data_IF_616706615447
#
_entry.id   IF_616706615447
#
_cell.length_a   1.000
_cell.length_b   1.000
_cell.length_c   1.000
_cell.angle_alpha   90.00
_cell.angle_beta   90.00
_cell.angle_gamma   90.00
#
_symmetry.space_group_name_H-M   'P 1'
#
loop_
_entity.id
_entity.type
_entity.pdbx_description
1 polymer ?
#
# COMPACT_ATOMS: atom_id res chain seq x y z
N UNK A 1 -10.41 -25.22 -9.72
CA UNK A 1 -9.45 -24.26 -9.54
C UNK A 1 -10.23 -22.97 -10.16
N UNK A 2 -10.45 -22.05 -9.00
CA UNK A 2 -11.31 -20.90 -9.21
C UNK A 2 -11.20 -20.22 -7.91
N UNK A 3 -11.12 -20.51 -6.53
CA UNK A 3 -11.32 -19.80 -5.37
C UNK A 3 -9.97 -18.85 -4.61
N UNK A 4 -8.96 -19.50 -5.24
CA UNK A 4 -7.78 -19.12 -4.35
C UNK A 4 -7.15 -17.65 -4.90
N UNK A 5 -7.02 -16.93 -6.13
CA UNK A 5 -6.97 -15.66 -6.23
C UNK A 5 -7.24 -14.43 -5.61
N UNK A 6 -8.64 -15.03 -5.04
CA UNK A 6 -9.11 -13.96 -3.89
C UNK A 6 -8.83 -14.45 -2.26
N UNK A 7 -8.26 -15.42 -1.90
CA UNK A 7 -7.95 -15.89 -0.47
C UNK A 7 -7.14 -14.54 -0.24
N UNK A 8 -7.04 -13.94 0.55
CA UNK A 8 -5.47 -12.75 1.40
C UNK A 8 -4.57 -13.50 1.83
N UNK A 9 -4.96 -14.72 2.24
CA UNK A 9 -3.96 -15.83 2.56
C UNK A 9 -2.91 -15.86 1.61
N UNK A 10 -3.44 -16.84 0.58
CA UNK A 10 -2.76 -16.56 -0.63
C UNK A 10 -1.74 -15.36 -1.30
N UNK A 11 -2.27 -14.35 -1.33
CA UNK A 11 -1.53 -12.88 -1.12
C UNK A 11 -0.29 -12.68 -0.47
N UNK A 12 -0.95 -12.97 0.85
CA UNK A 12 0.04 -12.63 2.00
C UNK A 12 1.10 -13.86 1.91
N UNK A 13 1.09 -15.20 1.53
CA UNK A 13 1.89 -16.12 1.67
C UNK A 13 2.80 -15.86 1.20
N UNK A 14 2.36 -15.61 -0.82
CA UNK A 14 3.10 -14.51 -1.91
C UNK A 14 3.87 -13.79 -1.99
N UNK A 15 3.77 -12.93 -0.73
CA UNK A 15 4.11 -11.70 -0.59
C UNK A 15 3.70 -10.89 -1.46
N UNK A 16 2.40 -10.62 -2.17
CA UNK A 16 2.13 -10.34 -3.19
C UNK A 16 1.19 -8.26 -2.40
N UNK A 17 1.61 -7.72 -2.55
CA UNK A 17 1.03 -6.29 -2.18
C UNK A 17 -0.09 -6.22 -3.23
N UNK A 18 -1.57 -6.03 -2.66
CA UNK A 18 -2.91 -6.01 -3.71
C UNK A 18 -3.23 -4.35 -3.03
N UNK A 19 -3.34 -3.52 -4.44
CA UNK A 19 -3.34 -2.51 -4.45
C UNK A 19 -4.53 -1.92 -5.26
N UNK A 20 -5.62 -1.44 -4.96
CA UNK A 20 -6.86 -1.43 -5.58
C UNK A 20 -7.27 0.24 -5.70
N UNK A 21 -7.96 0.51 -7.04
CA UNK A 21 -8.79 1.89 -7.17
C UNK A 21 -9.79 1.52 -7.22
N UNK A 22 -10.63 2.15 -6.42
CA UNK A 22 -12.66 1.97 -6.27
C UNK A 22 -13.03 2.88 -5.69
N UNK A 23 -14.56 3.34 -6.04
CA UNK A 23 -15.10 4.05 -5.05
C UNK A 23 -15.04 3.61 -3.89
N UNK A 24 -15.23 4.53 -2.50
CA UNK A 24 -15.66 4.13 -1.38
C UNK A 24 -16.83 4.97 -0.95
N UNK A 25 -17.49 4.00 -0.46
CA UNK A 25 -18.98 4.39 0.24
C UNK A 25 -18.95 5.35 1.23
N UNK A 26 -19.64 6.38 1.66
CA UNK A 26 -19.62 6.48 3.12
C UNK A 26 -18.52 7.38 3.57
N UNK A 27 -17.12 7.34 2.98
CA UNK A 27 -15.88 7.73 3.01
C UNK A 27 -15.83 8.99 4.00
N UNK A 28 -15.53 8.95 5.07
CA UNK A 28 -15.41 10.35 5.96
C UNK A 28 -14.67 10.37 7.27
N UNK A 29 -14.32 11.33 8.38
CA UNK A 29 -13.15 11.34 9.10
C UNK A 29 -14.36 11.47 10.52
N UNK A 30 -14.23 10.77 11.39
CA UNK A 30 -14.85 11.07 13.03
C UNK A 30 -13.92 12.44 13.61
N UNK A 31 -15.16 13.68 13.41
CA UNK A 31 -14.87 14.86 13.65
C UNK A 31 -13.79 15.92 12.29
N UNK A 32 -13.45 15.57 11.20
CA UNK A 32 -12.94 16.43 10.28
C UNK A 32 -13.81 16.72 9.03
N UNK A 33 -13.18 18.16 9.10
CA UNK A 33 -14.25 18.61 7.66
C UNK A 33 -14.85 17.67 6.32
N UNK A 34 -15.23 17.90 5.36
CA UNK A 34 -15.58 17.15 4.17
C UNK A 34 -14.51 17.70 3.13
N UNK A 35 -13.46 18.92 3.52
CA UNK A 35 -12.79 19.46 2.43
C UNK A 35 -11.59 18.41 2.61
N UNK A 36 -11.20 17.87 3.85
CA UNK A 36 -10.10 16.89 4.37
C UNK A 36 -10.14 15.88 3.55
N UNK A 37 -11.46 15.14 3.55
CA UNK A 37 -11.95 13.87 2.86
C UNK A 37 -11.65 13.99 1.35
N UNK A 38 -11.97 15.28 0.45
CA UNK A 38 -11.60 15.10 -0.20
C UNK A 38 -9.69 15.51 -1.03
N UNK A 39 -9.08 15.21 -0.04
CA UNK A 39 -7.96 14.88 -0.14
C UNK A 39 -7.33 14.03 0.11
N UNK A 40 -7.78 12.91 0.59
CA UNK A 40 -7.32 11.78 0.71
C UNK A 40 -7.38 11.11 -0.57
N UNK A 41 -6.16 10.34 -0.84
CA UNK A 41 -5.51 9.77 -1.85
C UNK A 41 -6.04 8.54 -1.80
N UNK A 42 -5.40 7.32 -0.29
CA UNK A 42 -6.16 6.52 -0.46
C UNK A 42 -5.63 5.75 0.99
N UNK A 43 -5.68 5.07 1.69
CA UNK A 43 -5.16 4.37 3.01
C UNK A 43 -4.51 3.04 2.73
N UNK A 44 -4.25 2.10 3.99
CA UNK A 44 -3.68 1.14 4.09
C UNK A 44 -4.03 0.59 5.67
N UNK A 45 -3.55 -0.39 6.09
CA UNK A 45 -3.75 -1.17 7.30
C UNK A 45 -3.33 -0.06 8.11
N UNK A 46 -2.16 0.97 8.24
CA UNK A 46 -1.67 2.01 9.06
C UNK A 46 -2.16 3.20 8.76
N UNK A 47 -2.21 3.62 7.29
CA UNK A 47 -2.20 5.27 7.16
C UNK A 47 -2.94 5.42 6.13
N UNK A 48 -3.38 6.82 6.50
CA UNK A 48 -3.67 7.54 5.34
C UNK A 48 -3.00 8.45 4.54
N UNK A 49 -3.02 8.55 3.42
CA UNK A 49 -2.35 8.98 2.45
C UNK A 49 -3.03 10.18 1.64
N UNK A 50 -2.64 11.59 1.64
CA UNK A 50 -3.38 13.27 1.25
C UNK A 50 -2.62 13.52 0.06
N UNK A 51 -3.10 14.21 -0.82
CA UNK A 51 -2.76 15.28 -1.82
C UNK A 51 -1.08 16.41 -1.38
N UNK A 52 -1.35 16.17 -0.10
CA UNK A 52 -0.38 16.66 0.32
C UNK A 52 1.18 16.11 0.42
N UNK A 53 1.38 14.84 0.46
CA UNK A 53 2.10 13.58 0.75
C UNK A 53 2.98 13.92 -0.47
N UNK A 54 2.57 14.10 -1.71
CA UNK A 54 3.40 14.16 -3.41
C UNK A 54 4.17 14.96 -3.20
N UNK A 55 4.39 15.70 -1.96
CA UNK A 55 6.09 16.91 -1.90
C UNK A 55 6.43 16.59 -0.94
N UNK A 56 5.93 15.09 -0.37
CA UNK A 56 7.24 15.29 1.26
C UNK A 56 8.52 13.96 0.25
N UNK A 57 9.26 14.04 0.99
CA UNK A 57 10.68 13.06 0.26
C UNK A 57 10.07 11.83 0.94
N UNK A 58 9.40 11.67 1.52
CA UNK A 58 9.19 10.30 2.40
C UNK A 58 7.12 9.96 2.70
N UNK A 59 6.81 8.83 1.78
CA UNK A 59 5.56 8.84 2.52
C UNK A 59 5.31 7.93 3.25
N UNK A 60 5.32 8.74 4.69
CA UNK A 60 4.59 8.53 5.81
C UNK A 60 3.22 7.70 6.00
N UNK A 61 2.31 8.75 5.33
CA UNK A 61 1.22 9.15 5.49
C UNK A 61 0.48 9.70 6.97
N UNK A 62 -0.53 9.20 7.40
CA UNK A 62 -0.87 9.78 8.45
C UNK A 62 -1.80 9.00 9.68
N UNK A 63 -1.49 8.57 10.69
CA UNK A 63 -2.18 7.52 11.24
C UNK A 63 -3.18 8.24 12.14
N UNK A 64 -3.21 9.37 12.74
CA UNK A 64 -4.27 9.81 13.69
C UNK A 64 -5.51 10.04 12.45
N UNK A 65 -5.49 10.19 10.97
CA UNK A 65 -6.53 9.92 9.92
C UNK A 65 -6.75 9.02 9.72
N UNK A 66 -5.94 7.83 9.67
CA UNK A 66 -6.53 6.45 9.99
C UNK A 66 -7.50 5.96 10.82
N UNK A 67 -7.11 5.96 11.85
CA UNK A 67 -7.46 5.65 13.33
C UNK A 67 -9.51 6.64 13.18
N UNK A 68 -9.61 7.74 12.78
CA UNK A 68 -10.66 8.64 12.98
C UNK A 68 -11.30 8.37 11.42
N UNK A 69 -10.80 7.25 10.39
CA UNK A 69 -11.63 7.34 9.01
C UNK A 69 -12.63 6.15 9.38
N UNK A 70 -13.68 6.34 8.45
CA UNK A 70 -14.76 5.85 8.02
C UNK A 70 -15.13 6.03 7.17
N UNK A 71 -15.68 4.44 6.38
CA UNK A 71 -15.61 3.78 5.34
C UNK A 71 -17.04 2.77 5.39
N UNK A 72 -17.42 2.59 4.50
CA UNK A 72 -18.63 1.36 4.30
C UNK A 72 -17.79 0.43 3.19
N UNK A 73 -17.44 -1.03 3.65
CA UNK A 73 -16.81 -1.73 3.54
C UNK A 73 -17.22 -2.65 2.15
N UNK A 74 -16.32 -2.66 1.14
CA UNK A 74 -16.63 -3.66 -0.36
C UNK A 74 -15.68 -4.52 0.29
N UNK A 75 -15.81 -5.74 -0.52
CA UNK A 75 -15.00 -7.05 -0.59
C UNK A 75 -13.57 -6.46 -0.81
N UNK A 76 -13.17 -5.30 -1.65
CA UNK A 76 -11.88 -4.87 -2.01
C UNK A 76 -11.10 -4.43 -1.30
N UNK A 77 -11.26 -3.86 -0.61
CA UNK A 77 -11.24 -3.15 0.70
C UNK A 77 -10.36 -3.83 1.68
N UNK A 78 -11.24 -5.05 2.71
CA UNK A 78 -10.78 -5.67 3.15
C UNK A 78 -8.97 -6.29 2.59
N UNK A 79 -9.26 -6.90 1.84
CA UNK A 79 -8.65 -7.82 0.94
C UNK A 79 -7.32 -6.58 0.42
N UNK A 80 -7.16 -5.56 0.35
CA UNK A 80 -6.05 -4.31 0.20
C UNK A 80 -5.36 -4.65 1.65
N UNK A 81 -6.20 -4.16 2.49
CA UNK A 81 -5.68 -3.59 3.83
C UNK A 81 -4.48 -4.85 4.44
N UNK A 82 -5.34 -6.45 3.96
CA UNK A 82 -4.75 -7.76 5.02
C UNK A 82 -4.00 -7.72 3.86
N UNK A 83 -3.66 -7.88 2.66
CA UNK A 83 -2.52 -8.13 1.68
C UNK A 83 -1.66 -7.03 1.03
N UNK A 84 -0.95 -6.10 2.57
CA UNK A 84 0.53 -5.53 2.28
C UNK A 84 0.08 -3.82 1.40
N UNK A 85 -1.05 -3.70 0.68
CA UNK A 85 -1.50 -2.80 -0.48
C UNK A 85 -1.80 -1.92 0.62
N UNK A 86 -3.03 -0.88 -0.88
CA UNK A 86 -3.69 0.00 -0.28
C UNK A 86 -5.14 -0.09 -1.27
N UNK A 87 -6.25 0.71 -0.75
CA UNK A 87 -6.88 1.34 -1.42
C UNK A 87 -7.20 2.51 -1.50
N UNK A 88 -7.12 3.09 -2.78
CA UNK A 88 -7.39 4.27 -3.50
C UNK A 88 -8.51 4.79 -4.03
N UNK A 89 -9.08 5.93 -3.64
CA UNK A 89 -10.25 6.70 -3.50
C UNK A 89 -10.59 7.18 -4.94
N UNK A 90 -11.26 6.40 -5.74
CA UNK A 90 -11.59 6.86 -7.57
C UNK A 90 -12.37 8.06 -7.26
N UNK A 91 -13.20 8.26 -6.64
CA UNK A 91 -13.78 9.40 -6.70
C UNK A 91 -13.25 10.98 -6.42
N UNK A 92 -12.53 10.97 -5.10
CA UNK A 92 -11.57 11.75 -4.90
C UNK A 92 -10.54 12.21 -6.36
N UNK A 93 -9.83 11.10 -7.31
CA UNK A 93 -8.81 11.51 -8.38
C UNK A 93 -10.32 11.55 -9.10
N UNK A 94 -11.65 11.16 -9.97
CA UNK A 94 -11.96 11.91 -10.83
C UNK A 94 -12.27 13.27 -10.64
N UNK A 95 -12.67 13.41 -9.12
CA UNK A 95 -13.36 15.18 -8.59
C UNK A 95 -12.35 15.79 -8.65
N UNK A 96 -10.73 15.81 -8.67
CA UNK A 96 -9.88 16.43 -8.47
C UNK A 96 -9.69 17.44 -9.65
N UNK A 97 -9.28 18.81 -9.53
CA UNK A 97 -8.46 19.37 -10.31
C UNK A 97 -7.64 18.97 -11.39
N UNK A 98 -6.84 19.26 -12.01
CA UNK A 98 -5.71 18.95 -13.22
C UNK A 98 -4.09 18.63 -11.61
N UNK A 99 -4.12 19.53 -10.77
CA UNK A 99 -2.76 19.76 -9.74
C UNK A 99 -2.80 18.45 -8.48
N UNK A 100 -4.32 18.52 -8.39
CA UNK A 100 -4.56 17.16 -7.57
C UNK A 100 -4.63 15.85 -7.94
N UNK A 101 -5.39 15.91 -9.81
CA UNK A 101 -4.99 14.29 -10.14
C UNK A 101 -3.58 14.10 -10.55
N UNK A 102 -2.30 15.52 -10.64
CA UNK A 102 -1.08 15.12 -10.79
C UNK A 102 -0.30 14.62 -9.18
N UNK A 103 -0.96 14.95 -8.34
CA UNK A 103 -0.40 14.67 -6.89
C UNK A 103 -1.25 13.65 -6.47
N UNK A 104 -2.26 13.06 -6.68
CA UNK A 104 -2.69 12.06 -6.83
C UNK A 104 -1.92 10.33 -7.12
N UNK A 105 -1.54 10.88 -8.58
CA UNK A 105 -0.87 9.89 -9.28
C UNK A 105 0.62 9.59 -8.70
N UNK A 106 0.94 11.22 -8.01
CA UNK A 106 2.52 10.76 -7.76
C UNK A 106 2.52 10.22 -5.95
N UNK A 107 1.70 10.22 -5.37
CA UNK A 107 1.20 9.05 -3.90
C UNK A 107 0.74 7.73 -4.60
N UNK A 108 0.17 7.93 -5.49
CA UNK A 108 -0.45 6.37 -5.85
C UNK A 108 0.96 5.60 -6.33
N UNK A 109 1.49 6.07 -7.28
CA UNK A 109 3.01 5.48 -7.75
C UNK A 109 4.10 5.20 -6.64
N UNK A 110 4.38 6.40 -5.91
CA UNK A 110 5.46 6.19 -5.43
C UNK A 110 5.17 4.96 -3.90
N UNK A 111 3.44 4.53 -3.31
CA UNK A 111 3.08 3.65 -2.66
C UNK A 111 3.19 2.02 -3.31
N UNK A 112 2.91 2.23 -4.66
CA UNK A 112 3.12 1.16 -5.47
C UNK A 112 4.70 0.83 -5.37
N UNK A 113 5.63 1.67 -5.48
CA UNK A 113 6.77 1.23 -5.77
C UNK A 113 7.95 1.28 -4.48
N UNK A 114 6.95 1.49 -3.14
CA UNK A 114 7.90 1.28 -2.16
C UNK A 114 7.20 -0.08 -2.09
N UNK A 115 5.74 -0.66 -2.45
CA UNK A 115 5.54 -1.77 -1.85
C UNK A 115 6.43 -3.38 -2.86
N UNK A 116 7.06 -2.42 -3.91
CA UNK A 116 7.65 -3.43 -5.11
C UNK A 116 9.46 -3.47 -4.36
N UNK A 117 9.72 -2.88 -3.34
CA UNK A 117 10.85 -2.54 -2.87
C UNK A 117 11.09 -3.33 -1.67
N UNK A 118 9.76 -4.05 -1.44
CA UNK A 118 9.71 -4.44 0.33
C UNK A 118 10.64 -6.45 0.54
N UNK A 119 11.50 -6.07 1.38
CA UNK A 119 12.42 -7.65 1.53
C UNK A 119 11.71 -8.65 1.70
N UNK A 120 11.56 -9.36 1.45
CA UNK A 120 10.51 -10.72 1.78
C UNK A 120 11.76 -11.91 2.26
N UNK A 121 10.87 -12.75 3.60
CA UNK A 121 12.01 -13.48 4.18
C UNK A 121 11.00 -14.91 3.39
N UNK A 122 11.15 -15.53 3.53
CA UNK A 122 10.83 -17.06 2.78
C UNK A 122 11.05 -18.32 3.28
N UNK A 123 9.86 -19.05 3.58
CA UNK A 123 10.16 -20.25 4.43
C UNK A 123 9.76 -21.43 2.88
N UNK A 124 10.72 -22.69 2.24
CA UNK A 124 10.18 -23.35 1.26
C UNK A 124 10.27 -24.47 1.96
N UNK A 125 9.71 -25.37 1.61
CA UNK A 125 9.48 -26.41 1.59
C UNK A 125 9.52 -27.69 0.22
N UNK A 126 10.17 -28.62 0.31
CA UNK A 126 10.80 -29.23 -1.27
C UNK A 126 9.61 -30.26 -1.19
N UNK A 127 8.40 -30.56 -2.11
CA UNK A 127 7.56 -31.95 -2.15
C UNK A 127 7.74 -32.46 -2.96
N UNK A 128 7.90 -33.88 -3.60
CA UNK A 128 7.83 -34.72 -4.71
C UNK A 128 6.31 -34.81 -5.12
N UNK A 129 6.07 -33.95 -6.36
CA UNK A 129 5.44 -33.72 -7.15
C UNK A 129 5.22 -34.98 -8.29
N UNK A 130 3.87 -35.72 -8.39
CA UNK A 130 3.74 -36.19 -9.83
C UNK A 130 4.72 -37.34 -9.72
N UNK A 131 5.13 -37.88 -8.51
CA UNK A 131 5.87 -39.04 -8.10
C UNK A 131 6.97 -39.09 -8.27
N UNK A 132 7.89 -38.34 -8.85
CA UNK A 132 9.22 -38.19 -9.14
C UNK A 132 9.65 -36.47 -9.37
N UNK A 133 8.83 -35.23 -9.37
CA UNK A 133 9.23 -34.34 -9.37
C UNK A 133 9.66 -33.42 -8.01
N UNK A 134 10.68 -33.10 -7.50
CA UNK A 134 10.53 -32.34 -6.76
C UNK A 134 9.89 -30.66 -7.13
N UNK A 135 9.39 -30.51 -5.98
CA UNK A 135 8.67 -29.05 -6.12
C UNK A 135 9.10 -28.37 -5.20
N UNK A 136 9.53 -26.88 -4.98
CA UNK A 136 9.71 -26.04 -4.11
C UNK A 136 8.40 -25.39 -4.01
N UNK A 137 7.81 -25.28 -2.78
CA UNK A 137 7.03 -24.69 -2.57
C UNK A 137 7.44 -23.80 -0.99
N UNK A 138 6.96 -22.04 -1.77
CA UNK A 138 7.91 -21.21 -1.02
C UNK A 138 6.54 -19.93 -0.19
N UNK A 139 6.76 -19.98 1.47
CA UNK A 139 5.89 -19.47 1.49
C UNK A 139 6.52 -18.41 2.08
N UNK A 140 6.05 -16.61 2.10
CA UNK A 140 6.60 -15.38 2.73
C UNK A 140 6.08 -15.89 4.28
N UNK A 141 7.18 -15.69 5.10
CA UNK A 141 7.12 -15.39 6.36
C UNK A 141 7.21 -14.33 7.47
N UNK A 142 8.04 -13.23 6.74
CA UNK A 142 7.85 -11.73 7.07
C UNK A 142 7.68 -11.55 5.54
N UNK A 143 7.70 -10.16 6.13
CA UNK A 143 8.34 -8.70 4.40
C UNK A 143 8.36 -7.89 5.68
N UNK A 144 9.37 -7.03 4.96
CA UNK A 144 9.78 -5.69 5.77
C UNK A 144 9.35 -4.94 4.85
N UNK A 145 8.78 -3.67 5.29
CA UNK A 145 8.96 -2.44 4.16
C UNK A 145 10.26 -1.73 4.45
N UNK A 146 11.09 -1.20 3.38
CA UNK A 146 12.15 -0.42 3.29
C UNK A 146 11.75 0.89 3.98
N UNK A 147 12.76 1.00 4.95
CA UNK A 147 12.73 2.44 5.43
C UNK A 147 12.94 3.25 4.46
N UNK A 148 12.42 4.18 4.55
CA UNK A 148 12.42 5.70 3.69
C UNK A 148 13.25 5.85 2.74
N UNK A 149 14.09 5.60 1.96
CA UNK A 149 15.50 5.86 1.24
C UNK A 149 15.86 7.56 1.24
N UNK A 150 15.58 8.63 1.70
CA UNK A 150 15.29 9.57 2.29
C UNK A 150 16.78 9.87 3.40
N UNK A 151 16.84 8.74 4.35
CA UNK A 151 17.78 9.11 5.21
C UNK A 151 19.08 8.18 4.64
N UNK A 152 19.37 7.79 3.36
CA UNK A 152 20.51 7.38 3.16
C UNK A 152 21.57 8.45 2.29
N UNK A 153 21.00 9.79 2.62
CA UNK A 153 22.09 10.90 1.95
C UNK A 153 21.86 12.06 2.66
N UNK A 154 22.72 11.53 4.02
CA UNK A 154 23.47 12.06 5.19
C UNK A 154 24.80 11.86 5.22
N UNK A 155 25.75 11.03 4.61
CA UNK A 155 27.08 11.04 4.73
C UNK A 155 27.48 11.78 3.90
N UNK A 156 27.85 13.59 4.36
CA UNK A 156 29.01 14.16 4.07
C UNK A 156 30.17 14.22 3.83
N UNK A 157 30.72 13.10 3.18
CA UNK A 157 32.37 13.21 3.15
C UNK A 157 32.59 14.23 2.77
N UNK A 158 32.81 15.78 2.89
CA UNK A 158 33.81 16.86 2.90
C UNK A 158 34.93 16.53 3.34
N UNK A 159 35.85 16.21 1.95
CA UNK A 159 37.29 16.60 1.63
C UNK A 159 37.02 18.17 1.29
N UNK A 160 38.16 18.46 2.21
CA UNK A 160 38.60 19.92 2.08
C UNK A 160 39.84 20.06 1.32
N UNK A 161 39.81 20.23 0.28
CA UNK A 161 41.01 21.16 -0.86
C UNK A 161 40.90 22.19 -0.71
#
# INVERSE_FOLDING_TARGET
>A
MGAALYSVKVLRDRGVAFHVVVPVDDLGLTNKDAKTVKQIVGFDSDHVYLLSDAKKKVLEGNTELHNALTYSNNIWIPIALDSYGATYIAQNFIDAKSSGRKQFLQVFSRRIAESLEAELHEDCTCHVSAGIYPFSECKVTSRKEREPLAQIKASKGGVKG
#
